data_IF_627962470618
#
_entry.id   IF_627962470618
#
_cell.length_a   1.000
_cell.length_b   1.000
_cell.length_c   1.000
_cell.angle_alpha   90.00
_cell.angle_beta   90.00
_cell.angle_gamma   90.00
#
_symmetry.space_group_name_H-M   'P 1'
#
loop_
_entity.id
_entity.type
_entity.pdbx_description
1 polymer ?
#
# COMPACT_ATOMS: atom_id res chain seq x y z
N UNK A 1 -5.87 26.03 5.93
CA UNK A 1 -5.55 25.23 5.02
C UNK A 1 -6.62 24.88 4.13
N UNK A 2 -6.09 25.12 2.49
CA UNK A 2 -6.91 25.00 1.31
C UNK A 2 -7.35 23.35 1.20
N UNK A 3 -8.19 23.87 0.03
CA UNK A 3 -8.67 22.06 0.20
C UNK A 3 -7.70 21.21 -1.11
N UNK A 4 -6.86 22.26 -1.08
CA UNK A 4 -6.09 21.28 -2.55
C UNK A 4 -4.99 21.14 -1.65
N UNK A 5 -4.44 21.64 -0.44
CA UNK A 5 -3.21 20.88 0.33
C UNK A 5 -3.97 19.67 1.31
N UNK A 6 -5.21 19.65 1.55
CA UNK A 6 -5.72 18.73 2.00
C UNK A 6 -5.47 17.58 1.04
N UNK A 7 -5.70 17.80 -0.11
CA UNK A 7 -5.74 16.64 -1.40
C UNK A 7 -4.82 16.42 -1.85
N UNK A 8 -3.71 17.01 -1.82
CA UNK A 8 -1.94 17.03 -2.08
C UNK A 8 -1.45 16.49 -0.60
N UNK A 9 -1.78 16.55 0.09
CA UNK A 9 -0.99 15.58 1.51
C UNK A 9 -2.02 14.22 1.47
N UNK A 10 -3.39 13.75 0.99
CA UNK A 10 -4.00 12.71 0.61
C UNK A 10 -3.05 11.71 -0.08
N UNK A 11 -3.01 12.42 -1.45
CA UNK A 11 -1.91 11.95 -2.61
C UNK A 11 -1.01 11.54 -2.14
N UNK A 12 0.01 11.90 -1.71
CA UNK A 12 1.29 12.35 -0.99
C UNK A 12 1.88 10.97 -0.21
N UNK A 13 1.37 10.18 0.48
CA UNK A 13 1.22 9.24 1.26
C UNK A 13 0.81 8.10 0.80
N UNK A 14 -0.07 8.24 -0.14
CA UNK A 14 -0.70 6.50 -1.30
C UNK A 14 0.29 6.17 -2.09
N UNK A 15 0.86 7.36 -2.65
CA UNK A 15 2.34 6.34 -3.43
C UNK A 15 3.24 4.94 -2.46
N UNK A 16 3.54 6.20 -1.03
CA UNK A 16 4.60 5.07 -0.39
C UNK A 16 4.22 3.62 0.30
N UNK A 17 2.43 4.28 0.75
CA UNK A 17 1.54 3.20 0.82
C UNK A 17 1.62 2.23 0.13
N UNK A 18 1.11 2.46 -0.93
CA UNK A 18 1.21 1.40 -2.53
C UNK A 18 1.93 0.41 -2.69
N UNK A 19 4.04 1.21 -2.75
CA UNK A 19 5.00 0.75 -2.89
C UNK A 19 5.23 -0.52 -1.36
N UNK A 20 5.03 0.11 -0.28
CA UNK A 20 4.99 -0.79 0.84
C UNK A 20 4.16 -1.78 0.93
N UNK A 21 2.98 -1.73 0.24
CA UNK A 21 1.83 -2.87 0.09
C UNK A 21 2.72 -4.04 -0.83
N UNK A 22 3.13 -3.51 -1.57
CA UNK A 22 3.35 -4.58 -3.16
C UNK A 22 4.77 -5.28 -2.13
N UNK A 23 5.24 -4.86 -0.99
CA UNK A 23 6.52 -5.29 -0.05
C UNK A 23 5.77 -6.30 0.65
N UNK A 24 4.70 -5.79 0.96
CA UNK A 24 3.66 -7.02 2.08
C UNK A 24 3.14 -7.99 1.26
N UNK A 25 2.99 -7.98 0.31
CA UNK A 25 2.42 -9.39 -0.47
C UNK A 25 3.56 -9.86 -1.04
N UNK A 26 4.32 -9.41 -1.26
CA UNK A 26 5.76 -10.40 -1.43
C UNK A 26 6.21 -10.71 -0.04
N UNK A 27 5.65 -10.70 1.05
CA UNK A 27 6.02 -11.24 2.07
C UNK A 27 7.44 -11.11 2.86
N UNK A 28 8.15 -9.79 2.39
CA UNK A 28 9.25 -9.07 2.59
C UNK A 28 8.90 -8.22 3.66
N UNK A 29 8.86 -8.94 5.03
CA UNK A 29 8.22 -8.47 6.26
C UNK A 29 9.37 -7.75 7.04
N UNK A 30 10.76 -7.73 6.77
CA UNK A 30 11.80 -6.91 7.46
C UNK A 30 11.79 -5.89 7.18
N UNK A 31 11.51 -5.46 6.39
CA UNK A 31 11.56 -4.20 5.76
C UNK A 31 10.24 -3.20 6.61
N UNK A 32 9.05 -3.89 6.56
CA UNK A 32 8.32 -3.59 7.85
C UNK A 32 8.21 -3.43 8.76
N UNK A 33 9.00 -4.32 9.16
CA UNK A 33 9.15 -4.54 10.54
C UNK A 33 10.29 -3.70 11.44
N UNK A 34 11.22 -3.24 10.42
CA UNK A 34 11.93 -2.29 10.59
C UNK A 34 11.55 -0.71 10.62
N UNK A 35 10.55 0.03 9.78
CA UNK A 35 9.65 1.00 9.50
C UNK A 35 8.50 0.92 10.95
N UNK A 36 8.36 0.13 11.30
CA UNK A 36 7.80 -0.20 12.95
C UNK A 36 8.24 -0.21 14.41
N UNK A 37 9.71 -0.57 14.26
CA UNK A 37 10.78 -0.83 15.20
C UNK A 37 11.82 -0.16 15.68
N UNK A 38 11.98 0.02 14.48
CA UNK A 38 13.70 0.49 14.41
C UNK A 38 13.82 2.14 14.76
N UNK A 39 14.22 2.56 15.30
CA UNK A 39 14.54 4.31 15.41
C UNK A 39 15.93 4.77 15.32
N UNK A 40 16.37 4.06 14.30
CA UNK A 40 17.68 4.65 13.94
C UNK A 40 17.06 4.76 12.24
N UNK A 41 17.38 6.37 12.15
CA UNK A 41 17.32 6.62 10.39
C UNK A 41 18.09 6.23 9.36
N UNK A 42 18.92 5.38 9.92
CA UNK A 42 20.05 5.06 8.72
C UNK A 42 19.60 3.86 8.25
N UNK A 43 19.70 3.08 9.70
CA UNK A 43 18.75 1.55 8.91
C UNK A 43 17.05 1.55 8.14
N UNK A 44 16.76 2.75 8.99
CA UNK A 44 15.11 2.87 8.15
C UNK A 44 14.95 3.09 6.87
N UNK A 45 16.25 4.35 6.43
CA UNK A 45 16.52 4.49 5.16
C UNK A 45 16.85 4.05 4.42
N UNK A 46 17.69 3.12 4.82
CA UNK A 46 18.44 1.62 4.08
C UNK A 46 17.43 0.17 3.79
N UNK A 47 16.34 0.47 4.58
CA UNK A 47 15.21 -0.35 4.54
C UNK A 47 13.97 0.06 3.52
N UNK A 48 14.04 1.99 3.37
CA UNK A 48 13.62 2.17 2.18
C UNK A 48 14.32 2.32 0.64
N UNK A 49 15.52 2.46 0.66
CA UNK A 49 15.97 1.82 -0.40
C UNK A 49 15.80 0.68 -0.79
N UNK A 50 15.89 -0.62 0.29
CA UNK A 50 15.71 -1.85 -0.33
C UNK A 50 14.14 -2.04 -0.85
N UNK A 51 13.19 -1.49 -0.53
CA UNK A 51 12.13 -0.98 -0.72
C UNK A 51 11.78 -1.04 -2.40
N UNK A 52 12.43 0.05 -2.36
CA UNK A 52 12.60 0.89 -3.88
C UNK A 52 13.01 -0.01 -4.67
N UNK A 53 14.27 -0.48 -3.90
CA UNK A 53 14.85 -1.45 -4.95
C UNK A 53 14.04 -2.59 -5.41
N UNK A 54 13.48 -3.28 -4.28
CA UNK A 54 12.90 -4.52 -4.91
C UNK A 54 11.40 -4.03 -6.05
N UNK A 55 10.68 -3.26 -5.43
CA UNK A 55 9.74 -2.67 -6.61
C UNK A 55 10.57 -2.14 -8.18
N UNK A 56 11.40 -1.46 -8.40
CA UNK A 56 11.38 -1.41 -9.31
C UNK A 56 12.21 -2.44 -9.85
N UNK A 57 12.13 -3.93 -9.06
CA UNK A 57 12.53 -5.24 -10.43
C UNK A 57 11.33 -5.49 -10.72
N UNK A 58 10.14 -4.95 -10.29
CA UNK A 58 8.52 -5.74 -10.33
C UNK A 58 8.04 -4.25 -11.33
N UNK A 59 8.15 -4.78 -12.76
CA UNK A 59 7.64 -3.40 -14.04
C UNK A 59 5.98 -3.11 -13.65
N UNK A 60 5.49 -2.84 -12.91
CA UNK A 60 3.73 -3.01 -12.85
C UNK A 60 3.73 -1.47 -11.35
N UNK A 61 4.58 -1.57 -10.66
CA UNK A 61 4.42 -0.43 -9.70
C UNK A 61 5.11 0.94 -9.71
N UNK A 62 4.21 1.99 -9.72
CA UNK A 62 4.44 3.15 -9.11
C UNK A 62 4.86 3.43 -8.05
N UNK A 63 6.61 4.28 -8.49
CA UNK A 63 7.55 4.41 -7.44
C UNK A 63 7.17 5.71 -6.60
N UNK A 64 7.43 6.28 -5.72
CA UNK A 64 7.25 7.59 -5.30
C UNK A 64 8.00 8.47 -5.55
N UNK A 65 8.16 9.58 -5.86
CA UNK A 65 8.83 10.90 -6.79
C UNK A 65 10.05 11.24 -5.30
N UNK A 66 10.96 11.93 -5.68
CA UNK A 66 11.67 12.47 -4.66
C UNK A 66 11.05 13.46 -4.14
N UNK A 67 10.42 14.33 -4.68
CA UNK A 67 9.43 15.43 -3.38
C UNK A 67 9.19 14.53 -2.73
N UNK A 68 8.07 13.46 -3.17
CA UNK A 68 7.54 11.79 -2.18
C UNK A 68 8.55 11.83 -0.87
N UNK A 69 9.48 11.49 -0.91
CA UNK A 69 10.99 10.80 -0.20
C UNK A 69 11.08 12.08 0.96
N UNK A 70 10.96 13.41 0.33
CA UNK A 70 12.06 13.95 0.73
C UNK A 70 10.70 14.95 2.11
N UNK A 71 9.30 14.98 1.30
CA UNK A 71 8.38 15.38 2.78
C UNK A 71 8.20 14.33 3.31
N UNK A 72 8.48 13.29 3.07
CA UNK A 72 8.29 11.60 4.18
C UNK A 72 9.70 12.24 5.18
N UNK A 73 10.71 12.36 5.05
CA UNK A 73 11.77 12.51 5.84
C UNK A 73 11.31 13.92 7.03
N UNK A 74 11.05 15.12 6.25
CA UNK A 74 10.72 16.16 6.67
C UNK A 74 9.65 16.09 7.71
N UNK A 75 8.67 15.26 7.68
CA UNK A 75 7.78 14.76 8.42
C UNK A 75 8.62 13.94 9.32
N UNK A 76 8.98 12.46 9.41
CA UNK A 76 9.77 12.02 9.91
C UNK A 76 10.56 12.48 10.99
N UNK A 77 11.15 13.36 10.84
CA UNK A 77 12.02 14.18 11.57
C UNK A 77 11.57 15.07 12.69
N UNK A 78 10.26 15.19 12.65
CA UNK A 78 8.84 15.66 13.51
C UNK A 78 8.53 14.90 14.15
N UNK A 79 8.04 13.84 13.84
CA UNK A 79 7.57 12.64 14.31
C UNK A 79 7.88 10.98 13.06
N UNK A 80 8.53 10.49 14.28
CA UNK A 80 8.97 9.40 13.66
C UNK A 80 8.24 8.64 13.84
N UNK A 81 6.91 8.08 14.44
CA UNK A 81 5.86 7.47 14.08
C UNK A 81 5.37 7.13 13.04
N UNK A 82 5.49 8.22 11.91
CA UNK A 82 4.83 8.03 10.45
C UNK A 82 5.38 7.18 10.17
N UNK A 83 6.70 6.24 10.21
CA UNK A 83 6.80 4.98 9.29
C UNK A 83 6.32 4.24 10.28
N UNK A 84 5.77 3.69 11.31
CA UNK A 84 5.16 2.68 11.86
C UNK A 84 3.47 2.91 11.36
N UNK A 85 2.96 4.29 10.86
CA UNK A 85 1.61 4.50 10.44
C UNK A 85 1.79 4.04 8.91
N UNK A 86 2.94 4.35 8.34
CA UNK A 86 2.75 3.58 7.04
C UNK A 86 2.79 2.40 7.00
N UNK A 87 3.29 1.37 7.81
CA UNK A 87 3.67 -0.02 7.70
C UNK A 87 2.37 -0.43 8.39
N UNK A 88 1.94 -0.13 9.02
CA UNK A 88 0.03 -0.60 9.63
C UNK A 88 -0.71 -0.22 8.27
N UNK A 89 -0.82 0.65 7.33
CA UNK A 89 -0.78 1.43 6.51
C UNK A 89 -1.11 -0.10 5.38
N UNK A 90 -0.08 -0.11 5.17
CA UNK A 90 0.70 -1.14 4.08
C UNK A 90 0.00 -2.02 4.48
N UNK A 91 -0.07 -2.68 5.61
CA UNK A 91 -0.01 -4.36 5.64
C UNK A 91 -1.89 -4.59 5.64
N UNK A 92 -2.68 -3.70 6.27
CA UNK A 92 -3.54 -3.41 6.07
C UNK A 92 -4.68 -3.15 4.98
N UNK A 93 -3.72 -2.89 3.82
CA UNK A 93 -4.03 -2.93 2.53
C UNK A 93 -3.99 -3.91 1.84
N UNK A 94 -2.49 -4.60 2.32
CA UNK A 94 -2.41 -6.04 1.44
C UNK A 94 -2.84 -7.18 1.82
N UNK A 95 -3.73 -7.27 3.02
CA UNK A 95 -4.78 -8.09 3.32
C UNK A 95 -6.37 -7.50 2.77
N UNK A 96 -6.16 -7.18 2.39
CA UNK A 96 -8.29 -6.45 2.34
C UNK A 96 -8.12 -6.72 0.70
N UNK A 97 -6.94 -6.57 -0.04
CA UNK A 97 -7.05 -6.69 -1.31
C UNK A 97 -6.76 -8.16 -1.49
N UNK A 98 -6.49 -9.56 -0.81
CA UNK A 98 -6.28 -10.62 -0.94
C UNK A 98 -7.44 -11.27 -0.70
N UNK A 99 -8.17 -10.25 0.30
CA UNK A 99 -10.09 -11.13 0.68
C UNK A 99 -10.31 -10.82 -0.49
N UNK A 100 -10.35 -9.99 -1.16
CA UNK A 100 -11.30 -9.20 -2.17
C UNK A 100 -10.99 -10.22 -3.16
N UNK A 101 -9.51 -10.49 -3.56
CA UNK A 101 -9.00 -11.14 -4.48
C UNK A 101 -9.58 -13.35 -4.16
N UNK A 102 -10.03 -13.24 -3.34
CA UNK A 102 -10.51 -14.60 -2.63
C UNK A 102 -11.98 -14.96 -2.69
N UNK A 103 -12.91 -13.69 -2.96
CA UNK A 103 -14.55 -13.89 -3.26
C UNK A 103 -14.94 -14.46 -4.84
N UNK A 104 -14.64 -16.33 -4.69
CA UNK A 104 -14.99 -16.40 -6.29
C UNK A 104 -16.84 -15.61 -6.60
N UNK A 105 -16.60 -15.39 -7.77
CA UNK A 105 -17.43 -14.78 -8.70
C UNK A 105 -18.65 -15.72 -8.93
N UNK A 106 -19.32 -16.53 -7.95
CA UNK A 106 -19.89 -17.91 -8.57
C UNK A 106 -21.36 -17.68 -8.12
N UNK A 107 -21.84 -16.25 -8.13
CA UNK A 107 -23.24 -15.68 -7.61
C UNK A 107 -24.00 -15.39 -7.99
N UNK A 108 -23.92 -14.93 -9.62
CA UNK A 108 -24.33 -13.98 -10.90
C UNK A 108 -24.88 -15.46 -11.98
N UNK A 109 -24.44 -16.05 -11.87
CA UNK A 109 -25.24 -17.14 -13.34
C UNK A 109 -26.50 -17.39 -13.28
N UNK A 110 -26.64 -18.15 -11.87
CA UNK A 110 -28.28 -18.79 -11.62
C UNK A 110 -29.40 -18.39 -11.55
N UNK A 111 -29.34 -16.75 -11.64
CA UNK A 111 -30.84 -15.90 -12.23
C UNK A 111 -31.30 -16.12 -13.32
N UNK A 112 -30.65 -16.53 -14.19
CA UNK A 112 -30.90 -16.35 -15.54
C UNK A 112 -31.73 -16.84 -16.52
N UNK A 113 -31.77 -18.41 -16.03
CA UNK A 113 -32.31 -19.59 -16.23
C UNK A 113 -33.49 -20.01 -16.42
N UNK A 114 -33.87 -19.69 -15.24
CA UNK A 114 -35.29 -19.98 -14.29
C UNK A 114 -36.52 -19.31 -14.93
N UNK A 115 -36.73 -18.45 -16.27
CA UNK A 115 -37.94 -17.81 -16.71
C UNK A 115 -38.30 -18.36 -18.23
N UNK A 116 -37.09 -18.60 -18.63
CA UNK A 116 -38.43 -19.59 -19.82
C UNK A 116 -37.72 -21.06 -20.02
N UNK A 117 -38.85 -21.23 -19.57
CA UNK A 117 -39.11 -22.60 -19.51
C UNK A 117 -40.86 -23.34 -18.93
N UNK A 118 -41.96 -22.24 -19.82
CA UNK A 118 -43.57 -22.69 -19.31
C UNK A 118 -43.95 -22.62 -20.50
N UNK A 119 -43.74 -23.46 -21.40
CA UNK A 119 -44.58 -23.53 -22.52
C UNK A 119 -45.60 -25.31 -22.36
N UNK A 120 -46.16 -24.87 -22.55
CA UNK A 120 -47.83 -25.87 -22.65
C UNK A 120 -49.28 -25.40 -22.32
#
# INVERSE_FOLDING_TARGET
MSKEEKKEKKRFLESIVNLLTVIARGKNYGILDTLAYVSDESIINAALYNAIRYVSTQNSVSIPSERELNILFAKARKNPAIYKELAIRALSRALKQDESEQTPKSEQEEAKQSTQGGGQ
#
